data_IF_105714893835
#
_entry.id   IF_105714893835
#
_cell.length_a   1.000
_cell.length_b   1.000
_cell.length_c   1.000
_cell.angle_alpha   90.00
_cell.angle_beta   90.00
_cell.angle_gamma   90.00
#
_symmetry.space_group_name_H-M   'P 1'
#
loop_
_entity.id
_entity.type
_entity.pdbx_description
1 polymer ?
#
# COMPACT_ATOMS: atom_id res chain seq x y z
N UNK A 1 -56.72 2.87 -22.19
CA UNK A 1 -56.36 2.67 -20.48
C UNK A 1 -55.09 2.34 -21.11
N UNK A 2 -54.80 1.82 -21.82
CA UNK A 2 -53.27 1.08 -21.98
C UNK A 2 -51.71 1.94 -21.79
N UNK A 3 -51.88 2.96 -22.13
CA UNK A 3 -50.66 3.61 -22.32
C UNK A 3 -49.94 4.41 -21.18
N UNK A 4 -50.61 3.93 -20.26
CA UNK A 4 -50.07 4.48 -19.04
C UNK A 4 -49.29 3.73 -17.80
N UNK A 5 -49.67 2.30 -18.68
CA UNK A 5 -48.72 1.13 -17.61
C UNK A 5 -47.54 0.94 -18.39
N UNK A 6 -47.61 0.83 -19.75
CA UNK A 6 -46.25 0.58 -20.52
C UNK A 6 -45.20 1.63 -20.17
N UNK A 7 -45.47 3.11 -19.81
CA UNK A 7 -44.71 4.18 -19.43
C UNK A 7 -44.13 4.14 -18.18
N UNK A 8 -44.48 3.59 -17.10
CA UNK A 8 -43.63 2.85 -15.75
C UNK A 8 -43.11 2.00 -15.44
N UNK A 9 -43.06 1.06 -16.69
CA UNK A 9 -42.51 -0.25 -16.76
C UNK A 9 -40.53 -0.05 -17.56
N UNK A 10 -41.02 1.13 -18.24
CA UNK A 10 -39.76 1.49 -18.85
C UNK A 10 -38.80 2.36 -18.25
N UNK A 11 -39.75 3.18 -17.43
CA UNK A 11 -38.78 4.46 -16.27
C UNK A 11 -38.27 3.34 -15.22
N UNK A 12 -38.85 2.05 -14.75
CA UNK A 12 -37.87 1.08 -13.66
C UNK A 12 -37.06 -0.15 -13.72
N UNK A 13 -37.02 -0.14 -15.57
CA UNK A 13 -36.03 -1.02 -15.88
C UNK A 13 -34.55 0.12 -16.60
N UNK A 14 -35.17 1.45 -17.14
CA UNK A 14 -34.07 2.38 -17.06
C UNK A 14 -33.34 2.83 -15.51
N UNK A 15 -33.99 2.49 -14.38
CA UNK A 15 -33.03 2.66 -12.91
C UNK A 15 -32.47 2.06 -12.70
N UNK A 16 -33.19 0.42 -12.84
CA UNK A 16 -32.28 -0.34 -12.27
C UNK A 16 -30.80 -0.38 -12.04
N UNK A 17 -29.66 0.14 -13.05
CA UNK A 17 -28.41 -0.14 -13.31
C UNK A 17 -27.84 1.42 -12.68
N UNK A 18 -28.82 2.51 -12.67
CA UNK A 18 -28.46 3.86 -12.19
C UNK A 18 -27.96 3.10 -10.31
N UNK A 19 -29.13 2.83 -9.83
CA UNK A 19 -29.13 1.77 -8.45
C UNK A 19 -28.19 1.04 -7.95
N UNK A 20 -28.22 0.30 -8.89
CA UNK A 20 -26.89 -0.96 -8.93
C UNK A 20 -25.78 0.28 -8.93
N UNK A 21 -25.45 0.80 -9.62
CA UNK A 21 -24.32 1.65 -9.47
C UNK A 21 -23.86 2.20 -8.28
N UNK A 22 -25.21 2.96 -8.02
CA UNK A 22 -24.67 3.87 -6.47
C UNK A 22 -24.30 2.73 -5.33
N UNK A 23 -24.97 1.51 -5.34
CA UNK A 23 -25.34 0.89 -4.46
C UNK A 23 -23.37 0.14 -4.03
N UNK A 24 -23.07 0.36 -5.04
CA UNK A 24 -21.67 -0.53 -5.85
C UNK A 24 -20.40 0.54 -5.25
N UNK A 25 -20.71 1.92 -5.90
CA UNK A 25 -20.08 3.03 -4.80
C UNK A 25 -19.59 2.94 -3.57
N UNK A 26 -21.10 2.69 -3.03
CA UNK A 26 -21.49 2.89 -1.51
C UNK A 26 -20.67 1.69 -0.58
N UNK A 27 -20.54 0.88 -1.56
CA UNK A 27 -19.43 -0.47 -1.00
C UNK A 27 -18.41 -0.31 -1.01
N UNK A 28 -17.85 0.40 -2.13
CA UNK A 28 -16.76 0.92 -2.69
C UNK A 28 -15.64 2.05 -1.69
N UNK A 29 -16.81 3.10 -0.87
CA UNK A 29 -16.19 3.57 -0.20
C UNK A 29 -16.53 3.09 1.19
N UNK A 30 -17.50 2.31 1.38
CA UNK A 30 -17.51 1.31 2.67
C UNK A 30 -16.06 0.79 2.99
N UNK A 31 -15.22 0.12 1.69
CA UNK A 31 -14.32 -0.80 1.93
C UNK A 31 -13.04 0.09 2.25
N UNK A 32 -12.79 1.72 1.34
CA UNK A 32 -11.63 2.23 1.22
C UNK A 32 -11.96 2.73 2.78
N UNK A 33 -12.94 3.18 3.38
CA UNK A 33 -12.97 3.67 4.60
C UNK A 33 -12.71 2.62 5.63
N UNK A 34 -12.68 1.45 5.64
CA UNK A 34 -12.28 0.20 6.42
C UNK A 34 -10.80 0.15 6.83
N UNK A 35 -10.31 0.15 4.91
CA UNK A 35 -8.58 0.21 4.73
C UNK A 35 -8.10 1.39 5.13
N UNK A 36 -8.69 2.83 5.31
CA UNK A 36 -8.20 3.68 5.63
C UNK A 36 -7.93 3.89 7.41
N UNK A 37 -8.65 2.85 7.65
CA UNK A 37 -8.59 2.93 9.61
C UNK A 37 -7.74 1.65 9.75
N UNK A 38 -7.46 0.70 8.61
CA UNK A 38 -6.37 0.59 8.76
C UNK A 38 -5.19 0.86 8.56
N UNK A 39 -5.06 1.85 7.73
CA UNK A 39 -3.69 2.42 7.57
C UNK A 39 -3.75 3.23 8.79
N UNK A 40 -4.32 4.04 9.60
CA UNK A 40 -4.07 4.33 10.93
C UNK A 40 -3.70 3.72 11.90
N UNK A 41 -4.18 2.41 11.83
CA UNK A 41 -3.97 1.79 12.94
C UNK A 41 -2.48 0.85 12.74
N UNK A 42 -2.02 0.36 11.40
CA UNK A 42 -0.68 1.08 10.87
C UNK A 42 0.07 2.30 11.52
N UNK A 43 -0.21 2.95 11.38
CA UNK A 43 0.51 3.94 11.65
C UNK A 43 1.18 4.07 13.43
N UNK A 44 -0.12 3.54 14.29
CA UNK A 44 0.24 3.49 15.43
C UNK A 44 1.07 2.06 16.17
N UNK A 45 0.98 1.24 15.08
CA UNK A 45 1.52 -0.01 15.56
C UNK A 45 3.07 0.34 15.26
N UNK A 46 3.70 0.83 13.88
CA UNK A 46 4.76 1.11 13.57
C UNK A 46 5.57 2.02 14.24
N UNK A 47 4.63 3.22 15.04
CA UNK A 47 5.03 4.12 15.91
C UNK A 47 5.57 3.34 17.51
N UNK A 48 5.29 2.45 17.36
CA UNK A 48 5.26 1.34 18.52
C UNK A 48 6.20 0.25 18.68
N UNK A 49 7.10 -0.09 17.44
CA UNK A 49 7.39 -1.16 16.97
C UNK A 49 6.87 -2.08 17.13
N UNK A 50 5.96 -2.36 16.98
CA UNK A 50 4.86 -3.41 17.43
C UNK A 50 4.50 -4.50 15.86
N UNK A 51 5.66 -5.59 15.63
CA UNK A 51 5.78 -6.36 14.80
C UNK A 51 4.96 -7.52 14.44
N UNK A 52 3.75 -7.89 15.44
CA UNK A 52 3.27 -8.94 15.78
C UNK A 52 1.58 -8.06 15.38
N UNK A 53 1.24 -7.16 15.51
CA UNK A 53 0.35 -6.12 15.51
C UNK A 53 0.42 -6.08 13.94
N UNK A 54 1.48 -5.52 13.39
CA UNK A 54 2.07 -5.08 11.97
C UNK A 54 1.32 -6.46 11.04
N UNK A 55 1.65 -7.72 11.33
CA UNK A 55 1.56 -8.69 10.53
C UNK A 55 0.34 -8.84 10.30
N UNK A 56 -0.41 -8.87 11.52
CA UNK A 56 -2.27 -9.09 11.41
C UNK A 56 -2.67 -7.56 10.60
N UNK A 57 -2.36 -6.99 10.83
CA UNK A 57 -3.12 -5.43 10.10
C UNK A 57 -2.90 -6.05 8.86
N UNK A 58 -1.74 -6.36 8.09
CA UNK A 58 -0.93 -6.44 6.84
C UNK A 58 -2.42 -7.70 5.98
N UNK A 59 -2.60 -8.92 6.99
CA UNK A 59 -3.67 -9.97 6.49
C UNK A 59 -5.06 -8.84 6.28
N UNK A 60 -5.70 -8.26 7.39
CA UNK A 60 -6.50 -7.88 7.01
C UNK A 60 -6.41 -6.46 6.06
N UNK A 61 -5.52 -5.81 5.90
CA UNK A 61 -5.52 -5.13 4.22
C UNK A 61 -5.54 -5.76 3.15
N UNK A 62 -4.85 -6.84 3.38
CA UNK A 62 -5.21 -7.88 2.08
C UNK A 62 -6.57 -8.41 2.09
N UNK A 63 -7.16 -8.70 2.64
CA UNK A 63 -8.56 -9.08 2.47
C UNK A 63 -9.35 -7.99 2.21
N UNK A 64 -9.34 -6.86 2.23
CA UNK A 64 -10.22 -5.64 2.01
C UNK A 64 -10.01 -5.51 0.47
N UNK A 65 -8.17 -5.57 -0.04
CA UNK A 65 -7.52 -5.66 -1.16
C UNK A 65 -8.69 -6.16 -2.25
N UNK A 66 -8.49 -7.65 -1.93
CA UNK A 66 -8.91 -8.45 -2.50
C UNK A 66 -10.78 -8.07 -2.88
N UNK A 67 -11.13 -8.04 -1.28
CA UNK A 67 -12.71 -7.41 -1.57
C UNK A 67 -12.97 -6.15 -2.77
N UNK A 68 -12.30 -5.39 -2.69
CA UNK A 68 -11.79 -4.17 -3.63
C UNK A 68 -11.85 -4.87 -4.86
N UNK A 69 -10.56 -5.03 -5.15
CA UNK A 69 -10.45 -6.06 -6.70
C UNK A 69 -12.21 -6.86 -7.27
N UNK A 70 -12.61 -7.68 -6.57
CA UNK A 70 -13.24 -8.02 -6.65
C UNK A 70 -14.98 -6.57 -7.23
N UNK A 71 -15.35 -5.78 -6.21
CA UNK A 71 -16.02 -4.94 -6.63
C UNK A 71 -16.13 -4.32 -7.71
N UNK A 72 -14.59 -4.01 -8.10
CA UNK A 72 -13.97 -3.56 -9.09
C UNK A 72 -14.35 -3.96 -10.21
N UNK A 73 -13.79 -5.27 -10.11
CA UNK A 73 -14.56 -6.38 -11.45
C UNK A 73 -16.22 -6.07 -11.59
N UNK A 74 -17.21 -6.38 -10.69
CA UNK A 74 -18.36 -6.22 -10.76
C UNK A 74 -18.69 -4.71 -11.26
N UNK A 75 -18.21 -3.67 -10.98
CA UNK A 75 -18.39 -2.01 -11.36
C UNK A 75 -18.02 -2.65 -12.75
N UNK A 76 -17.25 -2.67 -13.20
CA UNK A 76 -16.37 -2.48 -14.98
C UNK A 76 -17.68 -3.81 -15.75
N UNK A 77 -18.29 -4.73 -15.23
CA UNK A 77 -19.37 -5.71 -15.51
C UNK A 77 -20.27 -4.66 -15.49
N UNK A 78 -20.97 -4.29 -14.50
CA UNK A 78 -22.42 -3.23 -14.68
C UNK A 78 -22.10 -2.59 -15.58
N UNK A 79 -21.04 -1.30 -16.09
CA UNK A 79 -21.01 -0.44 -16.66
C UNK A 79 -20.92 -1.00 -18.60
N UNK A 80 -20.36 -1.77 -18.30
CA UNK A 80 -20.25 -2.72 -19.49
C UNK A 80 -21.63 -3.54 -19.99
N UNK A 81 -22.12 -3.88 -19.43
CA UNK A 81 -23.59 -4.29 -19.53
C UNK A 81 -25.05 -3.32 -19.94
N UNK A 82 -24.47 -2.21 -18.87
CA UNK A 82 -25.14 -0.49 -19.57
C UNK A 82 -24.59 0.12 -20.41
N UNK A 83 -23.60 -0.42 -21.43
CA UNK A 83 -23.45 0.07 -22.63
C UNK A 83 -23.99 -0.55 -23.36
N UNK A 84 -24.76 0.13 -24.28
CA UNK A 84 -25.33 -0.28 -25.87
C UNK A 84 -24.28 -0.77 -27.27
N UNK A 85 -23.25 -0.70 -26.87
CA UNK A 85 -22.15 -0.04 -27.83
C UNK A 85 -20.97 -0.86 -27.72
N UNK A 86 -20.72 -1.74 -26.68
CA UNK A 86 -19.25 -2.04 -26.56
C UNK A 86 -18.11 -1.64 -26.25
N UNK A 87 -17.99 0.15 -25.79
CA UNK A 87 -16.95 1.02 -25.59
C UNK A 87 -16.83 0.79 -24.46
N UNK A 88 -15.30 1.08 -24.06
CA UNK A 88 -15.28 0.86 -22.41
C UNK A 88 -15.81 2.21 -21.61
N UNK A 89 -16.83 2.45 -21.21
CA UNK A 89 -17.01 3.59 -20.23
C UNK A 89 -17.01 3.55 -18.83
N UNK A 90 -16.56 5.11 -18.75
CA UNK A 90 -16.14 5.46 -17.17
C UNK A 90 -17.51 5.66 -16.85
N UNK A 91 -17.49 5.77 -15.26
CA UNK A 91 -18.00 6.67 -14.48
C UNK A 91 -19.20 7.67 -15.28
N UNK A 92 -18.22 8.24 -16.00
CA UNK A 92 -18.79 9.92 -16.24
C UNK A 92 -19.95 9.50 -17.59
N UNK A 93 -19.76 8.64 -18.06
CA UNK A 93 -20.20 8.14 -19.53
C UNK A 93 -21.91 7.68 -18.78
N UNK A 94 -21.64 7.26 -17.90
CA UNK A 94 -23.13 6.35 -17.49
C UNK A 94 -24.08 7.96 -16.37
N UNK A 95 -23.44 8.49 -15.89
CA UNK A 95 -23.80 9.98 -15.36
C UNK A 95 -25.29 10.39 -16.40
N UNK A 96 -24.91 10.83 -17.34
CA UNK A 96 -26.10 11.38 -18.73
C UNK A 96 -27.21 10.28 -18.76
N UNK A 97 -27.04 8.83 -18.25
CA UNK A 97 -28.08 8.32 -18.48
C UNK A 97 -29.07 7.99 -17.29
N UNK A 98 -28.86 8.61 -16.17
CA UNK A 98 -29.12 8.71 -15.02
C UNK A 98 -30.30 10.05 -14.87
N UNK A 99 -31.31 9.97 -13.80
CA UNK A 99 -32.22 11.15 -13.75
C UNK A 99 -31.22 12.11 -12.59
N UNK A 100 -31.59 13.27 -12.75
CA UNK A 100 -30.84 14.75 -11.65
C UNK A 100 -30.31 14.02 -10.25
N UNK A 101 -31.82 13.36 -9.93
CA UNK A 101 -31.62 13.23 -8.26
C UNK A 101 -30.61 11.97 -7.77
N UNK A 102 -30.30 11.17 -9.09
CA UNK A 102 -29.76 9.97 -9.03
C UNK A 102 -28.07 10.24 -9.60
N UNK A 103 -27.82 11.06 -10.09
CA UNK A 103 -26.38 11.69 -10.69
C UNK A 103 -26.00 12.53 -9.81
N UNK A 104 -27.05 13.26 -8.77
CA UNK A 104 -26.83 13.88 -8.03
C UNK A 104 -25.60 12.98 -6.63
N UNK A 105 -26.49 12.16 -6.47
CA UNK A 105 -26.31 10.86 -5.19
C UNK A 105 -24.89 10.32 -5.74
N UNK A 106 -24.69 9.89 -6.97
CA UNK A 106 -23.60 9.50 -7.64
C UNK A 106 -22.45 10.16 -7.96
N UNK A 107 -22.51 11.27 -7.98
CA UNK A 107 -21.39 12.24 -8.24
C UNK A 107 -21.18 12.73 -6.48
N UNK A 108 -21.86 12.60 -5.33
CA UNK A 108 -21.63 12.62 -4.22
C UNK A 108 -20.67 11.40 -3.89
N UNK A 109 -21.04 10.54 -3.87
CA UNK A 109 -20.36 9.10 -3.80
C UNK A 109 -19.38 9.34 -4.16
N UNK A 110 -19.12 9.45 -5.35
CA UNK A 110 -17.80 9.50 -6.03
C UNK A 110 -16.89 10.61 -5.62
N UNK A 111 -17.65 11.58 -5.12
CA UNK A 111 -16.17 12.80 -4.21
C UNK A 111 -15.85 12.07 -3.13
N UNK A 112 -16.57 11.65 -2.26
CA UNK A 112 -16.35 10.90 -0.91
C UNK A 112 -15.60 9.95 -1.28
N UNK A 113 -15.72 9.00 -2.01
CA UNK A 113 -15.08 8.04 -2.44
C UNK A 113 -13.02 8.66 -2.65
N UNK A 114 -13.16 9.57 -3.92
CA UNK A 114 -11.57 10.08 -4.20
C UNK A 114 -11.05 10.57 -3.14
N UNK A 115 -11.67 11.23 -1.93
CA UNK A 115 -11.24 12.28 -0.63
C UNK A 115 -10.94 11.22 -0.25
N UNK A 116 -11.85 9.66 0.04
CA UNK A 116 -11.20 8.69 1.15
C UNK A 116 -10.13 8.04 0.50
N UNK A 117 -9.65 7.92 -1.11
CA UNK A 117 -8.26 7.65 -1.50
C UNK A 117 -7.16 8.20 -1.92
N UNK A 118 -7.66 9.68 -1.38
CA UNK A 118 -6.05 10.89 -1.63
C UNK A 118 -5.96 10.56 0.05
N UNK A 119 -6.69 10.48 1.05
CA UNK A 119 -6.64 10.38 2.36
C UNK A 119 -5.75 9.32 2.69
N UNK A 120 -6.56 7.61 1.91
CA UNK A 120 -5.55 7.01 1.91
C UNK A 120 -4.17 6.87 1.88
N UNK A 121 -3.95 7.84 0.32
CA UNK A 121 -2.40 7.71 0.04
C UNK A 121 -1.60 8.31 0.71
N UNK A 122 -1.83 9.66 1.31
CA UNK A 122 -0.89 10.01 2.20
C UNK A 122 -0.69 9.32 3.51
N UNK A 123 -1.64 8.65 4.32
CA UNK A 123 -1.54 7.80 5.21
C UNK A 123 -0.52 6.72 4.57
N UNK A 124 -0.78 5.95 3.79
CA UNK A 124 0.54 4.84 3.34
C UNK A 124 1.73 5.59 3.13
N UNK A 125 1.77 6.80 2.15
CA UNK A 125 3.03 7.41 2.04
C UNK A 125 3.69 7.89 3.26
N UNK A 126 3.24 8.32 4.91
CA UNK A 126 3.61 8.29 5.95
C UNK A 126 4.06 7.12 6.62
N UNK A 127 3.34 5.86 6.18
CA UNK A 127 3.30 4.87 6.89
C UNK A 127 4.87 4.05 6.45
N UNK A 128 5.19 4.59 4.51
CA UNK A 128 6.13 4.31 4.11
C UNK A 128 7.96 5.02 4.73
N UNK A 129 7.63 6.49 4.37
CA UNK A 129 8.30 7.02 5.38
C UNK A 129 8.90 6.70 6.76
N UNK A 130 8.04 6.51 7.88
CA UNK A 130 8.31 5.98 9.01
C UNK A 130 9.21 4.38 9.19
N UNK A 131 8.48 3.35 7.96
CA UNK A 131 9.32 2.27 7.72
C UNK A 131 10.88 2.48 7.26
N UNK A 132 11.16 3.52 6.23
CA UNK A 132 12.06 4.00 6.22
C UNK A 132 13.21 4.49 6.84
N UNK A 133 12.55 5.37 7.57
CA UNK A 133 13.66 5.69 9.05
C UNK A 133 13.89 5.25 9.49
N UNK A 134 12.83 3.96 10.54
CA UNK A 134 13.33 2.79 11.15
C UNK A 134 14.54 1.84 10.54
N UNK A 135 14.59 1.95 9.33
CA UNK A 135 15.71 0.78 9.09
C UNK A 135 16.90 1.76 8.81
N UNK A 136 16.93 3.01 8.53
CA UNK A 136 18.28 4.28 9.04
C UNK A 136 18.61 4.03 9.98
N UNK A 137 17.67 4.24 10.86
CA UNK A 137 18.07 4.38 12.57
C UNK A 137 18.81 2.47 12.42
N UNK A 138 18.46 1.70 12.40
CA UNK A 138 18.81 0.54 12.72
C UNK A 138 20.27 0.39 11.90
N UNK A 139 20.35 0.63 10.73
CA UNK A 139 21.62 0.90 9.94
C UNK A 139 22.87 1.43 10.79
N UNK A 140 22.28 2.87 10.74
CA UNK A 140 23.30 3.14 11.87
C UNK A 140 23.81 2.59 13.28
N UNK A 141 23.07 2.42 14.43
CA UNK A 141 22.81 1.59 14.86
C UNK A 141 24.24 0.31 14.55
N UNK A 142 23.72 -0.49 13.82
CA UNK A 142 24.86 -1.49 13.50
C UNK A 142 26.68 -0.53 12.83
N UNK A 143 26.46 0.29 12.44
CA UNK A 143 27.27 0.97 11.48
C UNK A 143 28.06 1.21 13.22
N UNK A 144 28.04 1.78 13.53
CA UNK A 144 28.56 2.48 15.34
C UNK A 144 28.69 1.22 15.97
N UNK A 145 28.10 0.02 15.90
CA UNK A 145 28.48 -1.14 17.11
C UNK A 145 29.54 -2.10 16.21
N UNK A 146 29.81 -2.14 14.89
CA UNK A 146 30.59 -2.80 14.38
C UNK A 146 32.06 -2.01 14.08
N UNK A 147 32.69 -2.78 14.49
CA UNK A 147 34.53 -2.51 14.33
C UNK A 147 34.79 -2.37 13.58
N UNK A 148 35.34 -1.39 13.22
CA UNK A 148 35.97 -0.84 12.12
C UNK A 148 37.54 -1.65 11.94
N UNK A 149 37.53 -1.82 10.97
CA UNK A 149 38.81 -2.93 10.79
C UNK A 149 39.65 -2.30 10.93
N UNK A 150 41.27 -2.71 11.93
CA UNK A 150 41.84 -2.06 12.04
C UNK A 150 43.10 -1.53 10.65
N UNK A 151 42.69 -0.41 10.51
CA UNK A 151 43.72 0.48 9.47
C UNK A 151 45.23 -0.51 9.83
N UNK A 152 45.01 -1.56 9.18
CA UNK A 152 46.67 -2.43 8.92
C UNK A 152 47.40 -1.67 7.92
N UNK A 153 48.19 -0.75 8.69
CA UNK A 153 49.54 0.33 7.69
C UNK A 153 50.10 -1.00 8.02
N UNK A 154 50.84 -1.56 6.84
CA UNK A 154 52.22 -2.60 6.52
C UNK A 154 52.69 -1.60 6.46
N UNK A 155 53.62 -1.12 7.70
CA UNK A 155 55.23 -1.06 7.65
C UNK A 155 55.65 -2.02 6.78
N UNK A 156 56.34 -2.19 6.04
CA UNK A 156 57.14 -2.94 4.87
C UNK A 156 58.32 -3.16 5.91
N UNK A 157 58.87 -4.15 6.04
CA UNK A 157 60.07 -5.05 6.94
C UNK A 157 61.20 -4.45 5.97
N UNK A 158 61.33 -3.43 5.78
CA UNK A 158 63.30 -2.64 5.08
C UNK A 158 63.00 -1.84 5.12
N UNK A 159 62.87 -0.77 5.96
CA UNK A 159 64.49 -0.15 6.27
C UNK A 159 65.43 0.06 6.86
N UNK A 160 66.34 -0.62 7.07
CA UNK A 160 67.40 -0.93 7.40
C UNK A 160 68.37 0.31 8.20
N UNK A 161 68.46 0.56 9.63
CA UNK A 161 69.51 0.92 9.93
C UNK A 161 69.58 0.70 11.56
N UNK A 162 70.69 0.04 12.19
CA UNK A 162 71.33 0.24 13.06
C UNK A 162 70.80 -0.67 14.86
N UNK A 163 71.45 -1.84 14.96
CA UNK A 163 72.20 -1.93 15.71
C UNK A 163 71.55 -1.78 17.69
N UNK A 164 70.73 -2.54 18.12
CA UNK A 164 71.52 -2.88 19.73
C UNK A 164 71.66 -4.12 19.98
N UNK A 165 72.24 -5.18 20.49
CA UNK A 165 71.91 -6.56 20.79
C UNK A 165 71.47 -6.78 21.91
N UNK A 166 70.42 -7.93 22.19
CA UNK A 166 71.04 -8.76 23.28
C UNK A 166 70.23 -10.33 23.05
N UNK A 167 70.93 -11.51 22.45
CA UNK A 167 70.23 -12.51 23.11
C UNK A 167 69.02 -13.11 22.44
N UNK A 168 69.40 -14.38 21.84
CA UNK A 168 68.92 -15.96 21.46
C UNK A 168 67.93 -15.83 20.24
N UNK A 169 68.53 -16.34 19.45
CA UNK A 169 67.60 -17.29 18.82
C UNK A 169 67.57 -18.26 19.37
N UNK A 170 65.78 -18.48 19.59
CA UNK A 170 65.58 -20.43 19.21
C UNK A 170 64.27 -20.53 18.57
N UNK A 171 64.32 -20.84 17.44
CA UNK A 171 63.31 -21.42 16.21
C UNK A 171 63.44 -22.59 17.06
N UNK A 172 62.45 -23.15 17.06
CA UNK A 172 62.15 -24.75 17.54
C UNK A 172 60.40 -25.07 17.21
N UNK A 173 60.74 -25.30 15.65
CA UNK A 173 59.84 -26.59 15.28
C UNK A 173 59.28 -27.36 16.23
N UNK A 174 58.18 -27.47 16.31
CA UNK A 174 57.69 -29.07 16.45
C UNK A 174 56.00 -29.31 16.07
N UNK A 175 56.20 -30.32 14.75
CA UNK A 175 54.64 -30.33 14.20
C UNK A 175 54.27 -32.06 14.58
N UNK A 176 53.00 -31.84 14.63
CA UNK A 176 52.05 -33.44 15.08
C UNK A 176 52.00 -33.73 16.35
N UNK A 177 50.43 -34.00 16.70
CA UNK A 177 49.92 -34.94 16.44
C UNK A 177 48.27 -35.16 16.03
#
# INVERSE_FOLDING_TARGET
MNTRVENRRTDDEQRAPALQLMALLDRHLTLHRHLLQLAYQKTDVLKRGDMDGLMQLIQKEQTAIAAIQQLERERAQLVAAWSDGGHPLTLADCLPKMDEEERQKAEQLASELLDVINELQAVNELNGQLIRQSLQWVTLMLDQLMPQPPNVNYTAPNQSTRQYGHGRSRSLFDSKA
#
